data_IF_812935488585
#
_entry.id   IF_812935488585
#
_cell.length_a   1.000
_cell.length_b   1.000
_cell.length_c   1.000
_cell.angle_alpha   90.00
_cell.angle_beta   90.00
_cell.angle_gamma   90.00
#
_symmetry.space_group_name_H-M   'P 1'
#
loop_
_entity.id
_entity.type
_entity.pdbx_description
1 polymer ?
#
# COMPACT_ATOMS: atom_id res chain seq x y z
N UNK A 1 -15.98 14.72 -0.47
CA UNK A 1 -17.30 15.10 -0.36
C UNK A 1 -18.02 15.11 1.18
N UNK A 2 -17.76 14.81 2.12
CA UNK A 2 -18.27 15.16 3.14
C UNK A 2 -18.24 16.62 3.70
N UNK A 3 -17.78 17.49 3.17
CA UNK A 3 -17.35 18.53 3.69
C UNK A 3 -18.94 19.23 2.96
N UNK A 4 -19.40 18.16 1.72
CA UNK A 4 -20.60 19.11 1.49
C UNK A 4 -20.17 20.21 0.52
N UNK A 5 -21.38 21.50 0.11
CA UNK A 5 -20.59 22.29 -1.03
C UNK A 5 -19.40 22.88 -0.57
N UNK A 6 -18.90 22.77 0.20
CA UNK A 6 -17.60 23.32 0.91
C UNK A 6 -16.29 22.23 0.61
N UNK A 7 -16.90 20.98 -0.26
CA UNK A 7 -15.69 20.42 -0.72
C UNK A 7 -14.87 20.67 -1.60
N UNK A 8 -13.31 20.90 -1.64
CA UNK A 8 -12.74 21.05 -2.15
C UNK A 8 -13.05 20.36 -4.02
N UNK A 9 -12.96 20.73 -4.92
CA UNK A 9 -13.18 19.86 -6.63
C UNK A 9 -11.39 19.22 -6.80
N UNK A 10 -10.54 19.70 -5.79
CA UNK A 10 -9.20 19.36 -5.92
C UNK A 10 -8.58 19.01 -4.54
N UNK A 11 -7.79 17.99 -4.19
CA UNK A 11 -6.60 17.61 -3.01
C UNK A 11 -5.84 16.89 -3.76
N UNK A 12 -4.46 16.93 -2.88
CA UNK A 12 -3.49 15.93 -2.87
C UNK A 12 -4.09 14.86 -1.79
N UNK A 13 -4.28 13.09 -1.77
CA UNK A 13 -4.38 12.42 -0.67
C UNK A 13 -3.16 12.21 -0.57
N UNK A 14 -1.94 12.63 -0.92
CA UNK A 14 -0.99 12.03 0.14
C UNK A 14 0.08 11.61 -0.97
N UNK A 15 1.50 11.47 -0.56
CA UNK A 15 2.41 10.86 -1.48
C UNK A 15 2.74 9.09 -1.15
N UNK A 16 3.29 8.66 -2.25
CA UNK A 16 3.98 7.70 -2.14
C UNK A 16 5.38 7.43 -2.16
N UNK A 17 6.19 7.39 -1.89
CA UNK A 17 8.04 7.92 -2.51
C UNK A 17 8.22 6.54 -2.20
N UNK A 18 9.14 5.10 -3.24
CA UNK A 18 10.21 4.44 -2.77
C UNK A 18 11.32 4.83 -3.60
N UNK A 19 12.53 4.59 -2.53
CA UNK A 19 13.78 5.20 -3.17
C UNK A 19 14.27 3.55 -2.49
N UNK A 20 14.93 3.23 -3.79
CA UNK A 20 16.08 1.76 -4.06
C UNK A 20 17.33 1.86 -4.21
N UNK A 21 18.17 1.64 -3.35
CA UNK A 21 19.76 1.64 -3.98
C UNK A 21 20.21 0.58 -3.84
N UNK A 22 20.94 -0.19 -4.98
CA UNK A 22 21.81 -1.59 -5.36
C UNK A 22 22.86 -1.62 -5.81
N UNK A 23 23.59 -1.98 -4.61
CA UNK A 23 25.20 -2.03 -5.07
C UNK A 23 25.26 -3.70 -4.85
N UNK A 24 25.76 -4.30 -6.42
CA UNK A 24 26.56 -5.76 -7.08
C UNK A 24 27.40 -6.05 -7.47
N UNK A 25 28.50 -6.56 -6.57
CA UNK A 25 29.42 -7.11 -7.30
C UNK A 25 29.72 -8.37 -7.97
N UNK A 26 29.59 -8.59 -9.00
CA UNK A 26 29.41 -9.90 -9.73
C UNK A 26 31.11 -10.57 -10.64
N UNK A 27 31.23 -11.89 -10.43
CA UNK A 27 32.76 -12.54 -10.79
C UNK A 27 32.28 -13.65 -11.99
N UNK A 28 33.21 -13.92 -12.36
CA UNK A 28 33.35 -15.07 -13.43
C UNK A 28 34.55 -15.21 -14.00
N UNK A 29 34.71 -17.03 -13.42
CA UNK A 29 36.07 -17.51 -13.44
C UNK A 29 35.53 -18.99 -13.95
N UNK A 30 36.56 -18.84 -15.24
CA UNK A 30 37.12 -20.18 -15.80
C UNK A 30 38.08 -21.34 -15.42
N UNK A 31 37.85 -22.12 -14.56
CA UNK A 31 38.39 -23.08 -14.10
C UNK A 31 39.02 -23.97 -15.02
N UNK A 32 38.08 -24.16 -15.61
CA UNK A 32 38.94 -25.38 -16.66
C UNK A 32 38.10 -25.26 -18.22
N UNK A 33 38.40 -25.73 -19.23
CA UNK A 33 37.80 -26.00 -20.28
C UNK A 33 36.49 -26.23 -20.32
N UNK A 34 35.54 -27.22 -19.48
CA UNK A 34 35.05 -27.80 -19.16
C UNK A 34 34.23 -27.48 -17.75
N UNK A 35 34.58 -26.48 -17.22
CA UNK A 35 34.25 -25.90 -15.50
C UNK A 35 34.47 -24.16 -15.45
N UNK A 36 32.83 -23.65 -15.55
CA UNK A 36 33.08 -22.05 -14.85
C UNK A 36 32.51 -21.73 -13.45
N UNK A 37 32.96 -20.88 -13.19
CA UNK A 37 32.42 -20.88 -11.47
C UNK A 37 32.27 -18.84 -11.98
N UNK A 38 30.78 -18.32 -11.07
CA UNK A 38 30.31 -17.21 -11.12
C UNK A 38 29.85 -17.25 -9.45
N UNK A 39 29.98 -16.04 -8.90
CA UNK A 39 29.82 -15.98 -7.78
C UNK A 39 30.23 -14.35 -7.63
N UNK A 40 28.84 -13.57 -6.72
CA UNK A 40 28.63 -12.16 -6.07
C UNK A 40 28.54 -11.86 -4.94
N UNK A 41 27.95 -10.57 -4.92
CA UNK A 41 27.26 -10.54 -3.72
C UNK A 41 26.68 -9.03 -3.72
N UNK A 42 25.47 -8.94 -3.08
CA UNK A 42 24.41 -7.76 -3.27
C UNK A 42 24.33 -7.27 -1.73
N UNK A 43 24.12 -5.81 -1.84
CA UNK A 43 23.40 -5.03 -1.14
C UNK A 43 22.53 -3.74 -1.19
N UNK A 44 21.34 -4.40 -0.67
CA UNK A 44 20.00 -3.72 -0.89
C UNK A 44 19.61 -2.41 -0.13
N UNK A 45 19.25 -1.68 0.09
CA UNK A 45 18.99 -0.60 0.78
C UNK A 45 17.49 -0.21 0.20
N UNK A 46 16.44 0.12 0.56
CA UNK A 46 15.28 0.17 0.45
C UNK A 46 14.16 1.09 1.60
N UNK A 47 13.89 2.28 1.10
CA UNK A 47 13.05 3.43 1.48
C UNK A 47 11.86 3.47 1.31
N UNK A 48 11.08 3.48 1.63
CA UNK A 48 9.56 3.46 1.33
C UNK A 48 8.41 5.10 2.54
N UNK A 49 8.14 6.08 1.73
CA UNK A 49 7.69 6.87 2.43
C UNK A 49 6.11 6.90 2.34
N UNK A 50 5.53 7.08 3.24
CA UNK A 50 4.10 7.70 3.09
C UNK A 50 3.38 8.92 3.53
N UNK A 51 3.98 9.95 2.80
CA UNK A 51 3.77 11.81 3.00
C UNK A 51 2.24 11.73 2.81
N UNK A 52 2.01 12.61 3.98
CA UNK A 52 0.33 13.15 4.54
C UNK A 52 -0.02 13.79 3.55
N UNK A 53 -1.09 13.18 3.00
CA UNK A 53 -2.51 14.57 2.14
C UNK A 53 -2.91 15.59 2.69
N UNK A 54 -3.25 16.54 1.86
CA UNK A 54 -3.95 17.68 2.58
C UNK A 54 -4.97 17.54 3.28
N UNK A 55 -5.74 18.20 4.60
CA UNK A 55 -6.46 18.10 5.35
C UNK A 55 -7.99 17.36 4.86
N UNK A 56 -8.44 17.95 3.85
CA UNK A 56 -9.81 18.01 3.36
C UNK A 56 -9.81 16.66 2.49
N UNK A 57 -8.27 15.55 2.46
CA UNK A 57 -8.37 14.44 1.97
C UNK A 57 -8.76 13.01 2.97
N UNK A 58 -8.51 13.87 4.47
CA UNK A 58 -8.61 12.45 5.18
C UNK A 58 -9.32 13.27 6.56
N UNK A 59 -9.81 14.40 6.82
CA UNK A 59 -10.30 15.14 7.67
C UNK A 59 -12.35 14.92 7.38
N UNK A 60 -12.45 14.28 8.60
CA UNK A 60 -14.27 14.21 8.32
C UNK A 60 -14.89 15.58 8.51
N UNK A 61 -15.88 15.63 7.59
CA UNK A 61 -16.76 16.95 7.38
C UNK A 61 -18.03 16.55 7.81
N UNK A 62 -18.52 18.41 8.26
CA UNK A 62 -19.68 18.01 8.64
C UNK A 62 -21.04 16.49 8.48
N UNK A 63 -20.96 16.03 6.89
CA UNK A 63 -21.83 15.29 6.02
C UNK A 63 -21.30 13.86 6.41
N UNK A 64 -20.10 13.83 6.97
CA UNK A 64 -19.50 12.57 7.61
C UNK A 64 -20.10 11.77 8.77
N UNK A 65 -21.51 12.00 8.93
CA UNK A 65 -22.59 11.96 9.74
C UNK A 65 -23.46 11.77 9.83
N UNK A 66 -24.15 10.64 10.29
CA UNK A 66 -25.57 10.42 10.53
C UNK A 66 -26.68 11.82 10.36
N UNK A 67 -27.52 12.02 9.87
CA UNK A 67 -28.37 12.95 9.78
C UNK A 67 -27.54 14.62 10.17
N UNK A 68 -26.53 14.54 9.01
CA UNK A 68 -25.88 15.78 9.35
C UNK A 68 -26.85 17.48 9.82
N UNK A 69 -28.31 17.24 9.39
CA UNK A 69 -28.83 18.16 9.36
C UNK A 69 -29.84 18.71 10.25
N UNK A 70 -29.68 17.09 11.57
CA UNK A 70 -30.30 17.33 12.51
C UNK A 70 -31.92 16.84 12.39
N UNK A 71 -31.96 16.58 11.05
CA UNK A 71 -33.83 16.40 10.91
C UNK A 71 -34.72 15.28 12.01
N UNK A 72 -34.31 14.61 12.11
CA UNK A 72 -34.50 13.87 13.40
C UNK A 72 -33.97 13.74 14.77
N UNK A 73 -35.28 13.42 15.42
CA UNK A 73 -34.62 12.85 16.84
C UNK A 73 -34.46 11.31 17.47
N UNK A 74 -33.78 11.42 18.24
CA UNK A 74 -33.38 9.94 18.61
C UNK A 74 -34.52 8.92 19.18
N UNK A 75 -35.90 9.33 19.22
CA UNK A 75 -37.40 9.03 19.54
C UNK A 75 -37.69 8.40 17.36
N UNK A 76 -36.96 8.92 16.94
CA UNK A 76 -37.32 8.19 15.63
C UNK A 76 -38.53 9.31 14.99
N UNK A 77 -38.63 10.16 15.51
CA UNK A 77 -39.41 11.89 15.19
C UNK A 77 -39.11 12.75 14.45
N UNK A 78 -39.65 13.17 13.51
CA UNK A 78 -38.99 14.39 12.88
C UNK A 78 -38.44 16.06 13.88
N UNK A 79 -37.52 16.37 13.71
CA UNK A 79 -37.23 17.81 14.63
C UNK A 79 -38.60 18.60 13.97
N UNK A 80 -38.46 20.26 14.32
CA UNK A 80 -38.88 21.49 13.78
C UNK A 80 -37.89 21.39 12.29
N UNK A 81 -36.51 21.29 12.72
CA UNK A 81 -35.98 20.91 10.77
C UNK A 81 -36.52 20.20 9.95
N UNK A 82 -36.82 18.96 10.33
CA UNK A 82 -37.10 18.12 9.67
C UNK A 82 -38.74 17.92 9.43
N UNK A 83 -39.55 18.72 10.18
CA UNK A 83 -41.36 19.31 10.43
C UNK A 83 -40.72 20.08 7.93
N UNK A 84 -39.89 20.91 8.50
CA UNK A 84 -39.77 21.80 7.51
C UNK A 84 -39.54 21.60 6.46
N UNK A 85 -38.26 20.33 6.30
CA UNK A 85 -38.12 19.83 5.03
C UNK A 85 -39.29 19.06 4.84
N UNK A 86 -40.05 18.33 5.10
CA UNK A 86 -41.54 17.36 4.87
C UNK A 86 -41.98 18.26 4.38
N UNK A 87 -42.60 19.31 4.96
CA UNK A 87 -43.55 20.72 4.31
C UNK A 87 -43.05 21.26 2.64
N UNK A 88 -42.19 21.09 2.69
CA UNK A 88 -40.75 21.44 1.65
C UNK A 88 -40.75 20.28 0.31
N UNK A 89 -41.16 19.02 0.73
CA UNK A 89 -41.40 17.97 -0.39
C UNK A 89 -40.67 17.40 0.25
N UNK A 90 -39.81 17.45 0.86
CA UNK A 90 -38.90 16.38 1.28
C UNK A 90 -39.87 14.26 1.69
N UNK A 91 -39.19 13.87 1.13
CA UNK A 91 -39.38 11.98 1.48
C UNK A 91 -39.24 11.73 2.80
N UNK A 92 -38.45 12.59 3.91
CA UNK A 92 -38.41 12.41 4.95
C UNK A 92 -39.04 11.12 5.54
N UNK A 93 -38.55 10.31 6.03
CA UNK A 93 -38.98 9.44 7.15
C UNK A 93 -37.96 8.73 8.63
N UNK A 94 -38.22 9.91 9.72
CA UNK A 94 -36.81 9.04 10.69
C UNK A 94 -37.49 8.02 11.30
N UNK A 95 -38.69 7.02 11.04
CA UNK A 95 -38.91 5.86 11.26
C UNK A 95 -38.29 4.76 10.46
N UNK A 96 -37.29 5.16 9.04
CA UNK A 96 -37.35 4.11 8.44
C UNK A 96 -36.08 4.44 8.59
N UNK A 97 -35.08 3.19 9.28
CA UNK A 97 -34.06 3.16 9.05
C UNK A 97 -32.81 3.22 7.59
N UNK A 98 -33.34 3.11 6.46
CA UNK A 98 -32.70 3.29 5.25
C UNK A 98 -33.21 4.31 4.83
N UNK A 99 -33.63 5.46 5.84
CA UNK A 99 -33.75 6.37 4.98
C UNK A 99 -32.35 7.24 4.25
N UNK A 100 -32.67 7.90 3.63
CA UNK A 100 -31.31 8.70 2.84
C UNK A 100 -30.69 9.74 4.00
N UNK A 101 -31.38 10.72 4.77
CA UNK A 101 -30.56 11.07 5.83
C UNK A 101 -29.67 10.53 6.54
N UNK A 102 -29.75 9.16 6.50
CA UNK A 102 -28.85 8.49 7.71
C UNK A 102 -27.98 7.74 6.42
N UNK A 103 -27.43 8.28 5.52
CA UNK A 103 -26.34 7.70 4.58
C UNK A 103 -25.63 8.55 5.25
N UNK A 104 -23.74 8.27 5.30
CA UNK A 104 -22.91 8.91 5.97
C UNK A 104 -22.04 8.93 4.80
N UNK A 105 -21.76 10.06 4.15
CA UNK A 105 -20.60 10.52 3.37
C UNK A 105 -19.50 10.29 3.56
N UNK A 106 -19.11 9.70 2.87
CA UNK A 106 -17.43 9.35 2.83
C UNK A 106 -16.64 9.97 2.78
N UNK A 107 -15.58 10.01 3.59
CA UNK A 107 -14.47 10.94 3.37
C UNK A 107 -13.63 10.69 2.47
N UNK A 108 -12.80 12.37 1.80
CA UNK A 108 -11.95 12.26 0.55
C UNK A 108 -12.67 12.19 -1.03
N UNK A 109 -12.13 11.58 -1.78
CA UNK A 109 -12.71 11.13 -2.86
C UNK A 109 -13.22 10.09 -3.02
N UNK A 110 -15.05 9.84 -3.40
CA UNK A 110 -15.32 9.03 -3.58
C UNK A 110 -15.32 7.60 -2.64
N UNK A 111 -15.36 8.41 -1.43
CA UNK A 111 -14.90 7.17 -0.50
C UNK A 111 -13.33 6.38 -0.31
N UNK A 112 -12.33 7.35 -0.83
CA UNK A 112 -11.22 7.09 -0.84
C UNK A 112 -10.60 8.00 0.23
N UNK A 113 -10.32 7.72 1.68
CA UNK A 113 -9.70 8.76 2.44
C UNK A 113 -8.35 9.03 1.76
N UNK A 114 -7.90 10.08 1.85
CA UNK A 114 -6.20 10.36 1.86
C UNK A 114 -5.16 9.63 2.99
N UNK A 115 -3.91 9.80 2.66
CA UNK A 115 -3.25 10.00 3.86
C UNK A 115 -2.91 10.77 4.59
N UNK A 116 -3.51 10.43 6.64
CA UNK A 116 -3.54 11.14 7.53
C UNK A 116 -2.01 11.64 8.13
N UNK A 117 -1.57 11.72 9.16
CA UNK A 117 -0.19 12.62 9.28
C UNK A 117 -0.55 11.27 10.90
N UNK A 118 -1.51 10.58 11.10
CA UNK A 118 -1.47 9.10 11.82
C UNK A 118 -0.28 7.56 10.61
N UNK A 119 -0.58 7.93 9.56
CA UNK A 119 -0.22 6.56 8.80
C UNK A 119 1.50 7.47 7.56
N UNK A 120 1.58 8.60 8.32
CA UNK A 120 2.95 9.24 7.68
C UNK A 120 3.81 8.76 8.06
N UNK A 121 4.36 7.81 7.84
CA UNK A 121 5.78 7.45 8.41
C UNK A 121 7.11 6.67 6.97
N UNK A 122 8.35 6.82 7.35
CA UNK A 122 9.19 6.52 6.76
C UNK A 122 9.66 5.08 7.04
N UNK A 123 9.48 3.80 6.10
CA UNK A 123 10.01 2.75 6.84
C UNK A 123 11.05 2.39 5.71
N UNK A 124 12.24 1.66 6.32
CA UNK A 124 13.48 1.62 5.39
C UNK A 124 13.65 -0.06 5.91
N UNK A 125 14.21 -0.70 4.86
CA UNK A 125 15.34 -2.14 5.23
C UNK A 125 16.51 -2.20 4.48
N UNK A 126 17.26 -3.35 4.76
CA UNK A 126 18.24 -3.19 4.13
C UNK A 126 18.44 -5.25 4.06
N UNK A 127 19.12 -5.40 3.19
CA UNK A 127 19.78 -7.12 2.63
C UNK A 127 20.78 -7.05 2.32
N UNK A 128 21.70 -8.07 2.89
CA UNK A 128 22.67 -8.59 2.10
C UNK A 128 22.30 -9.73 1.36
N UNK A 129 22.85 -10.07 0.36
CA UNK A 129 22.93 -11.32 -0.60
C UNK A 129 24.34 -12.34 -1.12
N UNK A 130 24.77 -13.26 -1.09
CA UNK A 130 25.73 -14.02 -1.81
C UNK A 130 25.39 -14.99 -2.40
N UNK A 131 25.95 -15.40 -3.49
CA UNK A 131 25.62 -16.44 -4.31
C UNK A 131 27.39 -16.64 -4.92
N UNK A 132 27.00 -18.28 -5.74
CA UNK A 132 27.52 -18.77 -5.80
C UNK A 132 27.02 -19.50 -7.24
N UNK A 133 27.72 -19.98 -8.59
CA UNK A 133 26.76 -20.85 -9.64
C UNK A 133 28.15 -21.61 -9.73
N UNK A 134 27.86 -22.88 -10.34
CA UNK A 134 29.38 -24.05 -10.87
C UNK A 134 28.53 -24.49 -12.01
N UNK A 135 28.79 -24.23 -13.26
CA UNK A 135 28.91 -24.72 -14.44
C UNK A 135 29.60 -25.73 -14.97
N UNK A 136 29.48 -27.08 -15.16
CA UNK A 136 29.57 -28.20 -15.43
C UNK A 136 29.55 -28.83 -16.90
N UNK A 137 30.46 -28.91 -17.88
CA UNK A 137 30.32 -30.44 -18.95
C UNK A 137 31.07 -31.24 -18.12
N UNK A 138 30.15 -32.41 -17.25
CA UNK A 138 30.65 -33.75 -17.27
C UNK A 138 30.84 -34.71 -18.08
N UNK A 139 30.40 -34.96 -18.79
CA UNK A 139 30.80 -35.24 -20.79
C UNK A 139 30.10 -34.76 -21.56
N UNK A 140 30.47 -34.93 -23.01
CA UNK A 140 30.42 -34.83 -23.88
C UNK A 140 28.61 -33.72 -24.51
N UNK A 141 28.04 -34.94 -23.59
CA UNK A 141 26.41 -34.96 -23.41
C UNK A 141 25.86 -34.79 -22.20
N UNK A 142 26.74 -34.16 -21.17
CA UNK A 142 26.20 -34.21 -19.55
C UNK A 142 27.09 -32.60 -19.57
N UNK A 143 25.90 -31.65 -19.60
CA UNK A 143 25.95 -30.15 -18.77
C UNK A 143 25.53 -30.37 -17.74
N UNK A 144 25.69 -30.05 -16.56
CA UNK A 144 25.21 -29.73 -14.76
C UNK A 144 25.29 -28.20 -14.59
N UNK A 145 24.78 -27.54 -13.92
CA UNK A 145 24.46 -26.44 -13.34
C UNK A 145 24.09 -26.71 -11.84
N UNK A 146 25.43 -26.14 -10.55
CA UNK A 146 24.79 -26.35 -9.28
C UNK A 146 24.76 -24.66 -9.13
N UNK A 147 23.75 -23.74 -8.30
CA UNK A 147 23.96 -22.45 -7.89
C UNK A 147 23.00 -23.01 -6.26
N UNK A 148 23.96 -21.70 -5.34
CA UNK A 148 23.60 -21.28 -4.01
C UNK A 148 22.75 -19.61 -3.95
N UNK A 149 22.09 -19.39 -3.01
CA UNK A 149 22.02 -18.11 -2.76
C UNK A 149 21.70 -18.08 -1.43
N UNK A 150 22.27 -17.07 -1.03
CA UNK A 150 21.85 -16.68 0.99
C UNK A 150 21.97 -15.37 1.01
N UNK A 151 20.50 -14.98 1.12
CA UNK A 151 20.07 -13.39 1.87
C UNK A 151 19.57 -13.63 3.18
N UNK A 152 20.18 -12.18 4.15
CA UNK A 152 20.01 -12.16 4.53
C UNK A 152 19.07 -10.28 5.13
N UNK A 153 17.80 -10.74 5.66
CA UNK A 153 16.68 -9.86 5.42
C UNK A 153 17.21 -8.72 6.91
N UNK A 154 16.84 -7.56 7.32
CA UNK A 154 16.79 -6.90 8.54
C UNK A 154 15.90 -7.55 9.27
N UNK A 155 14.56 -7.57 8.88
CA UNK A 155 13.12 -7.56 9.17
C UNK A 155 12.86 -9.13 9.09
N UNK A 156 13.12 -10.05 8.57
CA UNK A 156 12.50 -11.42 7.98
C UNK A 156 13.35 -12.13 8.64
N UNK A 157 14.87 -12.07 8.69
CA UNK A 157 15.85 -13.24 8.71
C UNK A 157 16.84 -13.74 7.50
N UNK A 158 17.01 -14.21 7.86
CA UNK A 158 18.13 -15.19 6.44
C UNK A 158 17.55 -16.50 5.71
N UNK A 159 17.64 -16.76 4.61
CA UNK A 159 17.13 -17.19 3.70
C UNK A 159 18.52 -17.91 2.77
N UNK A 160 18.59 -19.57 2.94
CA UNK A 160 19.43 -20.09 1.37
C UNK A 160 18.79 -21.17 0.74
N UNK A 161 18.63 -20.78 -0.61
CA UNK A 161 18.05 -21.00 -2.15
C UNK A 161 19.38 -21.89 -2.65
N UNK A 162 18.68 -22.87 -3.26
CA UNK A 162 19.96 -23.58 -4.29
C UNK A 162 18.85 -24.22 -5.31
N UNK A 163 19.91 -24.00 -7.00
CA UNK A 163 19.14 -24.86 -7.44
C UNK A 163 20.43 -25.85 -8.51
N UNK A 164 19.80 -27.25 -8.66
CA UNK A 164 20.42 -27.84 -8.90
C UNK A 164 19.77 -28.00 -10.75
N UNK A 165 20.42 -28.22 -11.47
CA UNK A 165 20.48 -28.46 -13.17
C UNK A 165 20.99 -29.72 -13.91
N UNK A 166 20.17 -30.67 -14.73
CA UNK A 166 21.51 -31.18 -15.81
C UNK A 166 20.58 -31.11 -16.76
N UNK A 167 21.46 -31.25 -18.43
CA UNK A 167 20.67 -31.16 -19.98
C UNK A 167 21.71 -32.08 -20.70
#
# INVERSE_FOLDING_TARGET
PSMGPQSPGVFRPGDLINEETQITADFAYTVSDTTSLAFGASFLSEEYEVVEGEPDSYLAGPYANSDPWDFCNADNTATAAGLVAIAGGSTLDCADEDDPVYNVVGVGSNGFPGYSPAFSELYSRTSFAFYGEMDMEITDDLFTQVAVRFEDYEDFGSETVYKVAAK
#
